data_IF_795373434074
#
_entry.id   IF_795373434074
#
_cell.length_a   1.000
_cell.length_b   1.000
_cell.length_c   1.000
_cell.angle_alpha   90.00
_cell.angle_beta   90.00
_cell.angle_gamma   90.00
#
_symmetry.space_group_name_H-M   'P 1'
#
loop_
_entity.id
_entity.type
_entity.pdbx_description
1 polymer ?
#
# COMPACT_ATOMS: atom_id res chain seq x y z
N UNK A 1 9.50 7.54 18.69
CA UNK A 1 9.19 6.19 17.71
C UNK A 1 8.24 5.47 18.56
N UNK A 2 6.84 6.18 18.33
CA UNK A 2 6.18 5.48 18.85
C UNK A 2 4.63 5.26 17.77
N UNK A 3 5.19 4.81 16.23
CA UNK A 3 4.08 5.31 15.50
C UNK A 3 4.35 3.78 15.01
N UNK A 4 4.63 2.79 15.14
CA UNK A 4 4.38 1.35 14.78
C UNK A 4 3.24 0.45 15.65
N UNK A 5 3.36 1.55 16.63
CA UNK A 5 2.07 0.38 17.62
C UNK A 5 1.04 1.46 17.57
N UNK A 6 0.44 2.30 16.51
CA UNK A 6 -0.58 3.30 17.20
C UNK A 6 -2.13 2.29 16.19
N UNK A 7 -1.50 1.51 14.77
CA UNK A 7 -2.44 1.18 14.04
C UNK A 7 -2.89 -0.32 13.91
N UNK A 8 -2.30 -0.86 14.97
CA UNK A 8 -2.42 -2.65 15.71
C UNK A 8 -4.23 -3.01 15.93
N UNK A 9 -4.73 -1.83 16.59
CA UNK A 9 -6.18 -1.99 17.05
C UNK A 9 -7.31 -1.58 15.90
N UNK A 10 -6.72 -0.34 14.93
CA UNK A 10 -7.55 -0.17 13.66
C UNK A 10 -7.53 -1.22 12.41
N UNK A 11 -6.36 -2.05 12.88
CA UNK A 11 -5.93 -3.12 12.45
C UNK A 11 -6.85 -4.54 12.49
N UNK A 12 -6.84 -4.44 13.51
CA UNK A 12 -7.84 -5.91 14.01
C UNK A 12 -9.17 -5.03 14.11
N UNK A 13 -9.60 -4.24 14.23
CA UNK A 13 -10.71 -3.88 14.20
C UNK A 13 -11.35 -4.28 12.65
N UNK A 14 -10.42 -3.72 11.14
CA UNK A 14 -11.51 -3.80 10.11
C UNK A 14 -11.09 -5.31 9.39
N UNK A 15 -10.04 -6.22 10.20
CA UNK A 15 -10.12 -7.33 10.19
C UNK A 15 -11.37 -8.56 10.51
N UNK A 16 -11.67 -7.92 11.97
CA UNK A 16 -12.56 -8.52 12.62
C UNK A 16 -13.96 -8.43 11.74
N UNK A 17 -14.37 -6.81 11.48
CA UNK A 17 -15.56 -6.27 10.82
C UNK A 17 -15.29 -6.93 9.16
N UNK A 18 -14.79 -6.34 8.60
CA UNK A 18 -14.68 -6.43 7.56
C UNK A 18 -14.28 -7.73 6.63
N UNK A 19 -13.81 -8.95 7.38
CA UNK A 19 -13.05 -9.77 7.21
C UNK A 19 -11.99 -9.63 6.37
N UNK A 20 -11.12 -8.95 5.97
CA UNK A 20 -10.46 -8.30 5.23
C UNK A 20 -8.98 -9.19 6.27
N UNK A 21 -7.81 -9.33 5.25
CA UNK A 21 -6.50 -9.57 5.33
C UNK A 21 -5.95 -7.84 5.80
N UNK A 22 -4.63 -8.64 7.06
CA UNK A 22 -4.11 -7.10 7.23
C UNK A 22 -3.02 -6.26 6.13
N UNK A 23 -2.79 -7.20 5.16
CA UNK A 23 -2.31 -5.96 4.19
C UNK A 23 -3.57 -5.47 3.28
N UNK A 24 -4.52 -5.81 3.53
CA UNK A 24 -6.05 -4.71 2.89
C UNK A 24 -6.18 -3.68 3.52
N UNK A 25 -6.34 -4.29 5.43
CA UNK A 25 -6.85 -3.01 6.33
C UNK A 25 -5.19 -2.11 6.28
N UNK A 26 -4.38 -2.54 6.24
CA UNK A 26 -3.00 -1.45 6.07
C UNK A 26 -3.19 -0.88 4.63
N UNK A 27 -3.47 -1.16 3.60
CA UNK A 27 -4.03 -0.37 2.21
C UNK A 27 -5.67 0.34 2.61
N UNK A 28 -6.31 0.15 3.25
CA UNK A 28 -7.40 1.05 3.66
C UNK A 28 -6.74 1.95 4.72
N UNK A 29 -6.17 2.05 5.45
CA UNK A 29 -5.52 2.59 6.60
C UNK A 29 -4.24 3.83 5.75
N UNK A 30 -3.74 3.56 4.79
CA UNK A 30 -3.27 4.50 3.76
C UNK A 30 -1.66 3.84 4.15
N UNK A 31 -1.52 2.87 5.04
CA UNK A 31 0.26 2.31 5.20
C UNK A 31 0.56 1.94 4.15
N UNK A 32 0.97 2.68 3.54
CA UNK A 32 1.98 1.77 2.13
C UNK A 32 3.09 0.82 2.45
N UNK A 33 2.91 0.25 2.24
CA UNK A 33 4.46 -1.04 2.62
C UNK A 33 5.08 -1.31 1.47
N UNK A 34 6.67 -0.93 1.67
CA UNK A 34 7.79 -0.52 0.89
C UNK A 34 7.76 -1.35 -0.40
N UNK A 35 6.79 -2.51 -0.45
CA UNK A 35 7.00 -3.26 -1.70
C UNK A 35 5.87 -2.59 -2.92
N UNK A 36 4.52 -2.19 -1.88
CA UNK A 36 3.98 -1.41 -2.75
C UNK A 36 4.76 0.03 -3.28
N UNK A 37 4.99 0.86 -2.68
CA UNK A 37 5.90 2.44 -3.00
C UNK A 37 6.92 1.34 -4.13
N UNK A 38 7.57 0.43 -4.37
CA UNK A 38 7.86 0.02 -5.00
C UNK A 38 7.48 -0.35 -6.77
N UNK A 39 6.74 -1.59 -6.52
CA UNK A 39 5.37 -1.23 -7.16
C UNK A 39 4.83 -0.02 -7.94
N UNK A 40 4.11 1.28 -7.40
CA UNK A 40 4.25 2.15 -7.68
C UNK A 40 4.94 3.03 -8.76
N UNK A 41 6.00 2.80 -8.12
CA UNK A 41 7.75 3.58 -8.70
C UNK A 41 7.96 2.81 -9.98
N UNK A 42 7.92 1.12 -10.31
CA UNK A 42 7.78 0.89 -11.24
C UNK A 42 7.01 0.48 -12.81
N UNK A 43 5.78 0.44 -11.58
CA UNK A 43 4.76 0.99 -12.96
C UNK A 43 4.86 2.66 -13.66
N UNK A 44 4.82 3.25 -12.67
CA UNK A 44 5.42 4.65 -13.20
C UNK A 44 6.53 5.05 -14.19
N UNK A 45 7.51 4.14 -13.97
CA UNK A 45 8.36 3.67 -14.93
C UNK A 45 8.36 3.35 -15.96
N UNK A 46 7.73 2.55 -15.84
CA UNK A 46 7.52 1.77 -17.26
C UNK A 46 5.94 2.24 -18.10
N UNK A 47 5.19 2.90 -17.38
CA UNK A 47 4.32 3.90 -18.35
C UNK A 47 5.20 5.32 -19.35
N UNK A 48 6.04 5.83 -18.21
CA UNK A 48 7.24 6.82 -18.86
C UNK A 48 7.62 6.52 -20.06
N UNK A 49 8.59 5.11 -20.24
CA UNK A 49 9.42 4.53 -21.03
C UNK A 49 8.59 4.25 -22.13
N UNK A 50 7.14 4.03 -22.15
CA UNK A 50 6.20 3.35 -23.40
C UNK A 50 5.67 4.98 -23.63
N UNK A 51 5.59 6.02 -22.96
CA UNK A 51 5.55 7.26 -23.58
C UNK A 51 6.74 7.85 -24.54
N UNK A 52 7.76 7.41 -24.22
CA UNK A 52 9.41 7.69 -24.74
C UNK A 52 9.57 7.08 -26.05
N UNK A 53 8.84 6.35 -26.21
CA UNK A 53 9.09 4.70 -27.66
C UNK A 53 8.19 5.56 -28.85
N UNK A 54 7.15 5.74 -28.49
CA UNK A 54 5.97 6.84 -29.65
C UNK A 54 6.48 7.83 -30.26
N UNK A 55 7.56 8.18 -30.35
CA UNK A 55 8.22 9.24 -31.56
C UNK A 55 8.86 8.59 -33.12
#
# INVERSE_FOLDING_TARGET
MVESNNYQMAIDLLCCHLGISEDEAKQQLGIATEQQINKEISDTQSALMGLISEK
#
